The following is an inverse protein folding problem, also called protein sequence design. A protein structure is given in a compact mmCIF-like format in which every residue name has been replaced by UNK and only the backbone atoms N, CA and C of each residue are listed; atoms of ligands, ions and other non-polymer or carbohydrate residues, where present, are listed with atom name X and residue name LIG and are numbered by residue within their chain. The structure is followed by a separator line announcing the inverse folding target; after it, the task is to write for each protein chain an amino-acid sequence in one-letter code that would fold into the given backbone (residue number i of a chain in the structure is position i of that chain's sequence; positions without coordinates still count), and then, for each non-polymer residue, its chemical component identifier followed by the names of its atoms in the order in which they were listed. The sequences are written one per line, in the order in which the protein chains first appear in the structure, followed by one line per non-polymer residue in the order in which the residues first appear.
data_IF_490723584163
#
_entry.id   IF_490723584163
#
_cell.length_a   1.000
_cell.length_b   1.000
_cell.length_c   1.000
_cell.angle_alpha   90.00
_cell.angle_beta   90.00
_cell.angle_gamma   90.00
#
_symmetry.space_group_name_H-M   'P 1'
#
loop_
_entity.id
_entity.type
_entity.pdbx_description
1 polymer ?
#
# COMPACT_ATOMS: atom_id res chain seq x y z
N UNK A 1 35.28 5.36 -18.97
CA UNK A 1 34.06 5.41 -19.24
C UNK A 1 33.70 4.08 -18.76
N UNK A 2 33.08 3.80 -17.58
CA UNK A 2 31.81 3.02 -17.16
C UNK A 2 30.67 3.40 -17.52
N UNK A 3 30.04 2.12 -18.93
CA UNK A 3 28.60 2.32 -19.28
C UNK A 3 28.21 1.67 -18.37
N UNK A 4 27.27 2.51 -16.98
CA UNK A 4 26.36 1.75 -16.34
C UNK A 4 25.38 1.44 -17.46
N UNK A 5 25.37 -0.16 -17.60
CA UNK A 5 24.24 -0.80 -18.18
C UNK A 5 23.10 -0.76 -17.16
N UNK A 6 22.32 -0.06 -17.45
CA UNK A 6 21.30 -0.29 -16.60
C UNK A 6 20.36 -2.04 -16.34
N UNK A 7 20.45 -2.42 -15.09
CA UNK A 7 20.19 -3.80 -14.74
C UNK A 7 18.82 -4.05 -15.64
N UNK A 8 18.61 -4.48 -16.68
CA UNK A 8 17.24 -4.77 -16.92
C UNK A 8 16.60 -6.15 -15.88
N UNK A 9 16.36 -5.30 -14.93
CA UNK A 9 15.72 -6.40 -14.09
C UNK A 9 14.08 -6.69 -14.92
N UNK A 10 14.15 -7.79 -15.48
CA UNK A 10 13.10 -8.11 -16.53
C UNK A 10 11.84 -7.51 -15.78
N UNK A 11 11.02 -7.14 -16.91
CA UNK A 11 9.67 -5.80 -17.04
C UNK A 11 8.72 -7.20 -16.13
N UNK A 12 8.49 -7.17 -14.71
CA UNK A 12 7.17 -7.72 -14.38
C UNK A 12 6.34 -7.57 -14.76
N UNK A 13 5.19 -7.75 -14.80
CA UNK A 13 4.25 -7.27 -15.54
C UNK A 13 3.66 -5.88 -14.97
N UNK A 14 4.06 -5.13 -15.89
CA UNK A 14 3.71 -3.71 -15.49
C UNK A 14 2.52 -3.34 -14.52
N UNK A 15 2.98 -3.11 -13.35
CA UNK A 15 2.17 -3.06 -12.01
C UNK A 15 2.79 -1.21 -11.87
N UNK A 16 1.62 -0.49 -12.17
CA UNK A 16 1.46 0.85 -11.40
C UNK A 16 2.03 1.30 -10.41
N UNK A 17 3.21 2.44 -10.97
CA UNK A 17 3.73 2.75 -9.37
C UNK A 17 3.77 3.86 -9.86
N UNK A 18 4.04 4.80 -8.26
CA UNK A 18 4.00 6.09 -8.51
C UNK A 18 4.96 6.54 -7.32
N UNK A 19 5.82 7.29 -8.25
CA UNK A 19 7.40 7.63 -7.50
C UNK A 19 6.78 8.47 -6.67
N UNK A 20 7.45 8.15 -5.10
CA UNK A 20 7.30 8.78 -4.02
C UNK A 20 8.57 8.93 -3.17
N UNK A 21 9.28 9.90 -3.30
CA UNK A 21 10.49 10.86 -2.93
C UNK A 21 11.86 9.54 -3.37
N UNK A 22 11.63 9.80 -5.00
CA UNK A 22 12.36 8.83 -5.68
C UNK A 22 12.47 7.51 -5.07
N UNK A 23 11.31 6.48 -5.00
CA UNK A 23 11.26 5.99 -5.00
C UNK A 23 9.91 5.23 -5.66
N UNK A 24 9.91 4.57 -6.56
CA UNK A 24 9.05 3.34 -7.06
C UNK A 24 8.09 2.74 -6.37
N UNK A 25 6.98 3.01 -5.48
CA UNK A 25 5.96 2.85 -4.81
C UNK A 25 5.02 2.10 -5.53
N UNK A 26 4.40 0.73 -5.20
CA UNK A 26 3.60 -0.18 -6.27
C UNK A 26 1.94 0.86 -5.70
N UNK A 27 1.27 1.10 -6.63
CA UNK A 27 -0.10 1.70 -6.33
C UNK A 27 -1.04 0.80 -5.10
N UNK A 28 -0.88 -0.86 -5.37
CA UNK A 28 -2.01 -1.23 -4.62
C UNK A 28 -1.33 -0.95 -3.08
N UNK A 29 -0.34 -0.68 -2.33
CA UNK A 29 0.05 -0.35 -0.98
C UNK A 29 -0.48 1.08 -1.03
N UNK A 30 -0.73 1.99 -1.64
CA UNK A 30 -1.41 3.30 -1.53
C UNK A 30 -2.92 2.91 -1.32
N UNK A 31 -3.49 1.89 -2.55
CA UNK A 31 -4.94 1.56 -2.75
C UNK A 31 -5.20 1.04 -1.41
N UNK A 32 -4.11 0.30 -0.40
CA UNK A 32 -4.68 -0.78 0.81
C UNK A 32 -4.50 0.55 2.37
N UNK A 33 -3.43 1.42 2.45
CA UNK A 33 -3.35 1.98 3.01
C UNK A 33 -4.57 3.01 3.18
N UNK A 34 -4.85 3.63 1.79
CA UNK A 34 -6.34 3.98 1.65
C UNK A 34 -7.69 3.89 2.32
N UNK A 35 -7.58 2.32 2.19
CA UNK A 35 -8.36 1.56 2.45
C UNK A 35 -8.74 1.22 4.17
N UNK A 36 -7.63 1.33 4.30
CA UNK A 36 -7.42 1.51 5.83
C UNK A 36 -7.79 2.80 6.75
N UNK A 37 -7.57 4.10 6.29
CA UNK A 37 -7.82 5.03 6.64
C UNK A 37 -9.42 5.47 6.71
N UNK A 38 -9.75 4.78 5.29
CA UNK A 38 -11.62 4.82 5.18
C UNK A 38 -11.63 3.81 6.47
N UNK A 39 -11.56 2.97 6.34
CA UNK A 39 -12.06 1.96 7.89
C UNK A 39 -12.04 2.68 8.88
N UNK A 40 -11.32 3.09 9.62
CA UNK A 40 -10.67 3.43 10.69
C UNK A 40 -11.40 5.45 10.85
N UNK A 41 -11.82 5.96 9.85
CA UNK A 41 -12.58 6.88 9.83
C UNK A 41 -13.93 6.66 9.85
N UNK A 42 -14.36 5.79 9.46
CA UNK A 42 -16.17 5.55 9.55
C UNK A 42 -15.82 4.59 11.05
N UNK A 43 -15.36 3.56 11.30
CA UNK A 43 -15.45 3.10 12.60
C UNK A 43 -15.28 4.11 13.82
N UNK A 44 -14.27 5.00 13.81
CA UNK A 44 -14.15 6.24 14.70
C UNK A 44 -14.65 7.21 14.83
N UNK A 45 -16.09 7.21 13.73
CA UNK A 45 -17.55 8.26 13.46
C UNK A 45 -18.68 7.14 14.15
N UNK A 46 -18.33 5.89 13.82
CA UNK A 46 -19.57 4.95 14.05
C UNK A 46 -19.59 4.69 15.53
N UNK A 47 -18.24 4.36 16.50
CA UNK A 47 -18.30 4.20 17.60
C UNK A 47 -17.92 4.92 18.32
N UNK A 48 -17.14 6.17 17.95
CA UNK A 48 -16.74 6.70 18.91
C UNK A 48 -15.41 6.75 19.80
N UNK A 49 -14.96 5.10 19.28
CA UNK A 49 -13.69 5.03 20.32
C UNK A 49 -12.43 4.77 18.76
N UNK A 50 -11.17 5.75 19.19
CA UNK A 50 -10.54 5.68 18.09
C UNK A 50 -9.49 4.47 18.72
N UNK A 51 -9.34 3.91 19.93
CA UNK A 51 -8.55 2.98 19.56
C UNK A 51 -8.89 1.53 18.88
N UNK A 52 -10.04 1.75 18.74
CA UNK A 52 -10.57 0.35 17.98
C UNK A 52 -10.67 0.77 16.66
N UNK A 53 -10.96 1.88 16.31
CA UNK A 53 -11.00 2.81 14.75
C UNK A 53 -9.62 2.83 14.40
N UNK A 54 -8.33 2.72 14.87
CA UNK A 54 -6.90 2.35 14.49
C UNK A 54 -6.58 1.03 14.25
N UNK A 55 -7.01 0.36 15.25
CA UNK A 55 -6.03 -1.59 15.29
C UNK A 55 -6.79 -1.88 14.30
N UNK A 56 -8.77 -1.62 13.90
CA UNK A 56 -9.25 -2.30 13.01
C UNK A 56 -9.32 -1.92 11.64
N UNK A 57 -8.96 -0.63 11.38
CA UNK A 57 -8.11 0.27 10.04
C UNK A 57 -6.88 -0.34 9.71
N UNK A 58 -5.68 -0.21 11.01
CA UNK A 58 -4.55 -1.05 10.45
C UNK A 58 -4.57 -2.02 10.34
N UNK A 59 -5.52 -3.31 10.86
CA UNK A 59 -5.80 -4.85 10.35
C UNK A 59 -6.21 -4.93 9.02
N UNK A 60 -7.23 -3.78 8.62
CA UNK A 60 -7.77 -4.19 7.17
C UNK A 60 -6.86 -3.64 6.51
N UNK A 61 -5.77 -2.61 6.50
CA UNK A 61 -4.41 -2.33 5.79
C UNK A 61 -3.90 -3.48 5.53
N UNK A 62 -3.20 -3.76 6.59
CA UNK A 62 -2.17 -5.37 6.70
C UNK A 62 -2.73 -6.30 5.54
N UNK A 63 -4.25 -6.44 5.96
CA UNK A 63 -4.71 -7.82 5.24
C UNK A 63 -4.80 -7.76 4.00
N UNK A 64 -5.24 -6.15 3.47
CA UNK A 64 -5.10 -6.01 1.91
C UNK A 64 -4.19 -5.76 1.27
N UNK A 65 -2.87 -5.38 1.94
CA UNK A 65 -1.25 -5.45 1.58
C UNK A 65 -0.92 -6.75 1.27
N UNK A 66 -1.55 -7.78 2.14
CA UNK A 66 -0.89 -8.85 2.26
C UNK A 66 -1.58 -9.45 1.17
N UNK A 67 -2.66 -9.68 0.76
CA UNK A 67 -3.75 -9.91 -0.30
C UNK A 67 -3.15 -9.39 -1.86
N UNK A 68 -2.54 -8.46 -2.01
CA UNK A 68 -1.78 -7.94 -2.95
C UNK A 68 -0.80 -8.14 -3.09
N UNK A 69 -0.22 -8.72 -1.88
CA UNK A 69 1.77 -8.72 -2.26
C UNK A 69 1.76 -10.66 -2.38
N UNK A 70 0.59 -11.37 -2.20
CA UNK A 70 0.26 -12.73 -2.49
C UNK A 70 -0.13 -13.14 -3.87
N UNK A 71 -1.13 -11.96 -4.27
CA UNK A 71 -1.28 -12.14 -5.94
C UNK A 71 -0.09 -11.52 -7.07
N UNK A 72 0.85 -10.76 -6.46
CA UNK A 72 1.89 -10.07 -7.32
C UNK A 72 2.97 -11.38 -7.03
#
# INVERSE_FOLDING_TARGET
MAVVHPTDTGRPRSHTSVDIAGTAWPVYKLEALFAGVVVCLMLALITGSVQAAVLAGATASAVRWLLAAVRD
#
